data_IF_719390390122
#
_entry.id   IF_719390390122
#
_cell.length_a   1.000
_cell.length_b   1.000
_cell.length_c   1.000
_cell.angle_alpha   90.00
_cell.angle_beta   90.00
_cell.angle_gamma   90.00
#
_symmetry.space_group_name_H-M   'P 1'
#
loop_
_entity.id
_entity.type
_entity.pdbx_description
1 polymer ?
#
# COMPACT_ATOMS: atom_id res chain seq x y z
N UNK A 1 26.57 13.06 -0.51
CA UNK A 1 26.04 14.36 -1.06
C UNK A 1 24.98 14.81 0.30
N UNK A 2 25.41 15.61 0.57
CA UNK A 2 24.16 16.43 1.51
C UNK A 2 22.58 16.83 0.98
N UNK A 3 21.80 16.85 1.56
CA UNK A 3 19.88 17.18 1.30
C UNK A 3 20.10 18.63 0.82
N UNK A 4 20.76 19.17 0.92
CA UNK A 4 20.57 20.70 0.67
C UNK A 4 21.50 20.94 -0.61
N UNK A 5 22.45 19.95 -1.18
CA UNK A 5 22.92 19.68 -2.59
C UNK A 5 22.10 18.75 -3.71
N UNK A 6 20.96 18.62 -3.33
CA UNK A 6 19.73 17.62 -4.28
C UNK A 6 18.97 18.56 -4.78
N UNK A 7 18.71 18.32 -6.08
CA UNK A 7 17.93 19.40 -7.14
C UNK A 7 16.11 19.16 -6.51
N UNK A 8 15.71 19.64 -6.63
CA UNK A 8 13.93 20.29 -6.08
C UNK A 8 13.50 20.04 -7.33
N UNK A 9 11.88 19.46 -7.56
CA UNK A 9 11.53 18.40 -6.49
C UNK A 9 12.26 17.28 -6.09
N UNK A 10 12.17 17.26 -5.24
CA UNK A 10 12.83 15.31 -4.78
C UNK A 10 11.80 14.71 -3.60
N UNK A 11 11.83 13.26 -4.19
CA UNK A 11 11.49 12.71 -2.57
C UNK A 11 12.56 12.33 -1.91
N UNK A 12 12.65 12.54 -0.93
CA UNK A 12 13.39 11.72 0.21
C UNK A 12 12.85 10.89 1.49
N UNK A 13 13.53 9.75 1.57
CA UNK A 13 13.39 8.52 2.70
C UNK A 13 14.62 9.01 3.66
N UNK A 14 13.68 8.85 4.72
CA UNK A 14 14.79 9.22 6.09
C UNK A 14 14.42 7.62 6.66
N UNK A 15 16.08 7.13 6.56
CA UNK A 15 16.19 5.78 6.77
C UNK A 15 16.55 5.02 8.06
N UNK A 16 16.40 6.33 9.30
CA UNK A 16 16.24 6.17 10.61
C UNK A 16 15.01 6.16 10.61
N UNK A 17 13.88 6.56 10.30
CA UNK A 17 12.52 6.39 10.55
C UNK A 17 11.60 5.41 9.71
N UNK A 18 12.05 5.44 8.74
CA UNK A 18 11.69 4.21 7.70
C UNK A 18 12.53 2.66 8.52
N UNK A 19 13.44 2.57 9.01
CA UNK A 19 13.88 1.39 9.61
C UNK A 19 12.79 1.18 11.26
N UNK A 20 13.10 1.96 11.61
CA UNK A 20 11.84 2.49 13.03
C UNK A 20 10.70 2.00 12.58
N UNK A 21 10.20 1.88 11.22
CA UNK A 21 8.67 1.75 11.10
C UNK A 21 8.98 0.21 10.74
N UNK A 22 9.93 -0.44 10.49
CA UNK A 22 9.99 -1.62 10.03
C UNK A 22 10.31 -2.82 11.37
N UNK A 23 11.19 -2.10 12.29
CA UNK A 23 11.45 -2.71 13.69
C UNK A 23 9.64 -2.95 14.41
N UNK A 24 9.40 -1.55 14.61
CA UNK A 24 8.09 -1.30 14.87
C UNK A 24 7.06 -2.75 14.99
N UNK A 25 6.79 -2.96 13.25
CA UNK A 25 5.90 -3.75 12.66
C UNK A 25 6.65 -4.85 12.87
N UNK A 26 7.71 -5.87 13.47
CA UNK A 26 8.47 -6.64 13.45
C UNK A 26 7.97 -7.07 14.84
N UNK A 27 8.33 -5.87 15.66
CA UNK A 27 8.01 -6.27 17.33
C UNK A 27 6.96 -6.26 17.56
N UNK A 28 5.58 -5.75 17.00
CA UNK A 28 4.19 -5.97 17.06
C UNK A 28 4.22 -7.13 16.59
N UNK A 29 4.56 -7.45 15.51
CA UNK A 29 4.14 -8.81 14.93
C UNK A 29 4.72 -10.48 16.22
N UNK A 30 5.96 -10.00 16.69
CA UNK A 30 6.42 -11.19 17.69
C UNK A 30 5.71 -11.72 18.64
N UNK A 31 5.44 -12.96 18.79
CA UNK A 31 4.65 -13.93 19.89
C UNK A 31 3.30 -14.12 19.61
N UNK A 32 3.03 -13.50 18.00
CA UNK A 32 1.22 -13.88 17.45
C UNK A 32 1.81 -14.68 16.13
N UNK A 33 0.43 -15.52 16.17
CA UNK A 33 0.45 -16.24 15.10
C UNK A 33 -0.07 -15.78 14.32
N UNK A 34 0.97 -14.67 13.58
CA UNK A 34 0.21 -13.80 12.28
C UNK A 34 1.67 -13.52 11.17
N UNK A 35 1.26 -13.58 9.90
CA UNK A 35 2.26 -13.05 9.26
C UNK A 35 2.08 -12.34 8.40
N UNK A 36 3.20 -11.27 8.30
CA UNK A 36 3.13 -10.02 7.18
C UNK A 36 3.14 -10.36 6.17
N UNK A 37 2.49 -10.04 4.77
CA UNK A 37 2.90 -9.77 3.68
C UNK A 37 2.13 -8.41 2.96
N UNK A 38 3.74 -7.45 2.76
CA UNK A 38 3.41 -6.00 2.76
C UNK A 38 3.23 -5.58 1.57
N UNK A 39 2.43 -4.69 1.02
CA UNK A 39 1.47 -4.05 -0.08
C UNK A 39 2.79 -3.28 -0.95
N UNK A 40 2.90 -3.52 -2.18
CA UNK A 40 3.99 -2.81 -3.01
C UNK A 40 3.92 -2.14 -3.45
N UNK A 41 2.31 -1.78 -3.35
CA UNK A 41 1.63 -0.49 -4.64
C UNK A 41 2.39 0.91 -3.87
N UNK A 42 2.53 1.14 -2.52
CA UNK A 42 3.03 1.84 -2.04
C UNK A 42 4.22 2.18 -2.32
N UNK A 43 5.20 1.77 -2.03
CA UNK A 43 6.61 1.64 -2.52
C UNK A 43 7.03 1.82 -3.74
N UNK A 44 6.44 1.12 -4.87
CA UNK A 44 6.71 0.47 -5.86
C UNK A 44 8.39 0.60 -6.12
N UNK A 45 9.13 0.35 -5.18
CA UNK A 45 10.67 -0.21 -5.26
C UNK A 45 10.78 -1.47 -4.72
N UNK A 46 11.66 -2.23 -5.60
CA UNK A 46 11.79 -3.80 -4.72
C UNK A 46 13.06 -3.46 -3.45
N UNK A 47 13.75 -2.35 -3.45
CA UNK A 47 14.81 -2.32 -2.17
C UNK A 47 14.11 -2.08 -1.14
N UNK A 48 12.59 -1.75 -0.99
CA UNK A 48 11.83 -1.68 -0.10
C UNK A 48 11.45 -2.39 0.24
N UNK A 49 10.61 -3.19 -0.64
CA UNK A 49 9.49 -5.02 -0.29
C UNK A 49 10.80 -5.91 0.26
N UNK A 50 12.49 -5.97 -0.28
CA UNK A 50 13.60 -7.14 0.21
C UNK A 50 13.93 -6.41 2.24
N UNK A 51 14.06 -5.14 2.40
CA UNK A 51 14.05 -4.64 3.56
C UNK A 51 12.68 -4.69 4.50
N UNK A 52 11.64 -5.05 4.11
CA UNK A 52 10.21 -5.69 4.62
C UNK A 52 10.47 -7.06 5.02
N UNK A 53 11.23 -7.77 3.92
CA UNK A 53 10.96 -9.50 4.10
C UNK A 53 12.67 -9.65 4.74
N UNK A 54 13.01 -8.70 4.98
CA UNK A 54 14.20 -8.81 6.05
C UNK A 54 14.12 -8.63 7.65
N UNK A 55 12.99 -7.68 7.40
CA UNK A 55 12.29 -7.49 8.67
C UNK A 55 10.56 -8.47 9.04
N UNK A 56 11.06 -9.70 8.66
CA UNK A 56 10.11 -10.85 8.54
C UNK A 56 8.51 -10.63 8.17
N UNK A 57 8.69 -10.01 6.55
CA UNK A 57 7.81 -10.32 5.58
C UNK A 57 7.65 -11.79 5.22
N UNK A 58 6.93 -12.32 5.47
CA UNK A 58 6.66 -13.88 4.93
C UNK A 58 6.75 -13.51 3.06
N UNK A 59 6.30 -12.26 2.84
CA UNK A 59 5.83 -12.08 0.71
C UNK A 59 5.08 -10.85 0.99
N UNK A 60 5.01 -10.43 -0.53
CA UNK A 60 4.53 -9.08 -0.95
C UNK A 60 3.26 -9.36 -1.57
N UNK A 61 2.50 -8.36 -1.42
CA UNK A 61 1.20 -8.10 -2.21
C UNK A 61 1.43 -6.82 -3.71
N UNK A 62 1.12 -7.61 -4.59
CA UNK A 62 1.20 -7.05 -5.93
C UNK A 62 -0.14 -6.17 -6.27
N UNK A 63 -0.41 -5.07 -6.47
CA UNK A 63 -2.14 -4.71 -7.33
C UNK A 63 -2.08 -4.47 -8.34
N UNK A 64 -1.11 -5.19 -9.69
CA UNK A 64 -1.30 -5.34 -10.72
C UNK A 64 -0.04 -6.16 -11.38
N UNK A 65 -0.09 -7.04 -12.57
CA UNK A 65 0.98 -7.87 -12.94
C UNK A 65 1.88 -7.13 -13.64
N UNK A 66 2.13 -5.87 -13.95
CA UNK A 66 3.32 -5.06 -14.30
C UNK A 66 4.40 -4.89 -12.63
N UNK A 67 3.66 -4.38 -11.84
CA UNK A 67 4.48 -4.61 -10.47
C UNK A 67 4.71 -6.15 -9.98
N UNK A 68 4.06 -7.07 -10.05
CA UNK A 68 4.78 -8.34 -9.94
C UNK A 68 5.46 -9.20 -10.94
N UNK A 69 5.44 -8.37 -12.34
CA UNK A 69 6.55 -8.69 -12.66
C UNK A 69 7.93 -7.71 -12.13
N UNK A 70 8.04 -6.88 -11.57
CA UNK A 70 9.35 -6.13 -11.31
C UNK A 70 9.64 -6.89 -10.09
N UNK A 71 8.72 -7.55 -9.21
CA UNK A 71 9.27 -7.88 -8.09
C UNK A 71 9.91 -9.19 -8.29
N UNK A 72 9.24 -10.23 -9.28
CA UNK A 72 9.97 -10.93 -10.08
C UNK A 72 11.11 -11.14 -10.45
N UNK A 73 11.54 -10.16 -11.05
CA UNK A 73 12.95 -9.33 -11.99
C UNK A 73 13.72 -9.30 -10.72
N UNK A 74 13.16 -8.41 -9.54
CA UNK A 74 13.91 -7.97 -8.42
C UNK A 74 14.29 -9.47 -7.65
N UNK A 75 13.57 -10.87 -7.70
CA UNK A 75 14.12 -11.83 -7.09
C UNK A 75 12.91 -12.46 -5.66
N UNK A 76 12.07 -11.43 -5.62
CA UNK A 76 10.69 -11.98 -5.19
C UNK A 76 9.93 -13.26 -5.00
N UNK A 77 9.85 -13.88 -3.98
CA UNK A 77 9.75 -15.14 -4.24
C UNK A 77 7.96 -16.35 -4.08
N UNK A 78 7.39 -15.09 -3.19
CA UNK A 78 5.82 -15.11 -3.10
C UNK A 78 5.20 -13.93 -2.81
N UNK A 79 4.25 -14.01 -4.39
CA UNK A 79 3.49 -12.94 -4.49
C UNK A 79 2.27 -13.17 -4.87
N UNK A 80 1.32 -12.04 -3.63
CA UNK A 80 -0.19 -12.30 -4.10
C UNK A 80 -0.62 -11.09 -4.73
N UNK A 81 -1.31 -11.20 -6.04
CA UNK A 81 -1.88 -10.21 -6.86
C UNK A 81 -3.35 -9.76 -6.24
N UNK A 82 -3.49 -8.98 -5.64
CA UNK A 82 -4.23 -8.33 -4.65
C UNK A 82 -5.22 -7.45 -5.87
N UNK A 83 -5.77 -8.29 -7.61
CA UNK A 83 -6.85 -7.88 -7.91
C UNK A 83 -7.07 -8.45 -8.48
N UNK A 84 -8.50 -8.36 -9.57
CA UNK A 84 -9.18 -9.36 -10.17
C UNK A 84 -8.39 -9.31 -11.76
N UNK A 85 -7.38 -10.12 -12.07
CA UNK A 85 -6.87 -10.26 -13.52
C UNK A 85 -8.10 -10.97 -14.56
N UNK A 86 -8.28 -10.43 -15.76
CA UNK A 86 -9.78 -10.42 -16.34
C UNK A 86 -9.19 -10.42 -18.10
N UNK A 87 -8.33 -9.75 -17.70
CA UNK A 87 -7.82 -9.58 -19.37
C UNK A 87 -6.90 -11.07 -19.61
N UNK A 88 -7.25 -11.63 -20.84
CA UNK A 88 -6.15 -12.33 -21.41
C UNK A 88 -4.56 -12.65 -21.50
N UNK A 89 -4.43 -11.84 -21.99
CA UNK A 89 -2.47 -10.67 -22.14
C UNK A 89 -2.03 -10.70 -20.73
N UNK A 90 -2.92 -10.30 -19.92
CA UNK A 90 -2.54 -10.22 -18.60
C UNK A 90 -2.29 -11.42 -17.16
N UNK A 91 -2.95 -12.19 -18.02
CA UNK A 91 -3.52 -14.25 -17.30
C UNK A 91 -2.47 -14.07 -17.76
N UNK A 92 -1.84 -14.41 -19.57
CA UNK A 92 -0.63 -15.26 -19.63
C UNK A 92 0.40 -14.77 -19.28
N UNK A 93 0.32 -13.43 -19.28
CA UNK A 93 1.61 -12.83 -18.93
C UNK A 93 1.85 -13.12 -17.08
N UNK A 94 0.92 -13.00 -16.21
CA UNK A 94 0.91 -13.55 -14.97
C UNK A 94 0.99 -14.91 -14.55
N UNK A 95 0.62 -15.88 -15.07
CA UNK A 95 0.53 -17.37 -15.01
C UNK A 95 2.04 -17.52 -15.71
N UNK A 96 2.89 -17.40 -16.68
CA UNK A 96 4.21 -17.21 -16.94
C UNK A 96 5.51 -16.98 -16.19
N UNK A 97 4.85 -15.84 -14.73
CA UNK A 97 5.66 -15.71 -13.73
C UNK A 97 5.63 -17.00 -12.84
N UNK A 98 4.87 -17.99 -12.67
CA UNK A 98 4.91 -19.14 -11.71
C UNK A 98 6.06 -19.41 -12.11
N UNK A 99 7.14 -19.46 -12.92
CA UNK A 99 8.49 -20.40 -13.39
C UNK A 99 9.29 -19.68 -12.31
N UNK A 100 9.73 -18.83 -11.61
CA UNK A 100 10.26 -17.99 -11.28
C UNK A 100 10.02 -17.41 -10.08
N UNK A 101 8.40 -17.27 -9.39
CA UNK A 101 7.98 -17.33 -8.19
C UNK A 101 6.87 -17.38 -8.00
N UNK A 102 6.05 -18.11 -6.65
CA UNK A 102 5.45 -18.39 -6.52
C UNK A 102 4.47 -17.39 -6.20
N UNK A 103 3.23 -16.92 -7.51
CA UNK A 103 2.31 -16.24 -7.57
C UNK A 103 0.80 -16.74 -7.58
N UNK A 104 0.09 -15.94 -6.53
CA UNK A 104 -0.97 -16.04 -6.46
C UNK A 104 -2.29 -15.09 -7.09
N UNK A 105 -3.42 -14.92 -7.15
CA UNK A 105 -4.46 -14.22 -7.19
C UNK A 105 -5.84 -14.33 -6.21
N UNK A 106 -6.02 -12.88 -6.38
CA UNK A 106 -7.45 -13.11 -5.83
C UNK A 106 -8.61 -13.23 -6.75
N UNK A 107 -9.71 -13.55 -6.71
CA UNK A 107 -10.72 -14.00 -7.72
C UNK A 107 -12.19 -13.53 -6.87
N UNK A 108 -13.52 -13.01 -7.42
CA UNK A 108 -14.80 -12.97 -6.95
C UNK A 108 -15.69 -13.25 -8.31
N UNK A 109 -15.40 -14.05 -9.36
CA UNK A 109 -16.02 -14.72 -10.61
C UNK A 109 -15.86 -15.77 -11.20
N UNK A 110 -16.17 -16.43 -11.33
CA UNK A 110 -16.33 -18.02 -11.76
C UNK A 110 -16.21 -17.96 -13.29
N UNK A 111 -16.38 -16.92 -13.66
CA UNK A 111 -16.03 -16.96 -15.29
C UNK A 111 -14.33 -16.58 -15.38
N UNK A 112 -13.88 -15.51 -14.92
CA UNK A 112 -12.30 -15.28 -14.05
C UNK A 112 -11.56 -16.53 -13.87
N UNK A 113 -12.06 -17.61 -13.12
CA UNK A 113 -11.63 -18.62 -12.44
C UNK A 113 -11.18 -19.37 -13.43
N UNK A 114 -12.55 -19.57 -14.26
CA UNK A 114 -12.84 -20.75 -15.27
C UNK A 114 -11.33 -20.36 -16.55
N UNK A 115 -11.21 -18.80 -16.61
CA UNK A 115 -10.16 -18.44 -17.59
C UNK A 115 -8.91 -18.58 -17.03
N UNK A 116 -8.72 -18.47 -15.58
CA UNK A 116 -7.56 -18.78 -15.47
C UNK A 116 -6.65 -20.29 -15.10
N UNK A 117 -8.30 -20.50 -14.72
CA UNK A 117 -7.75 -22.51 -14.87
C UNK A 117 -7.31 -22.98 -16.42
N UNK A 118 -7.97 -22.62 -17.06
CA UNK A 118 -7.82 -23.11 -18.72
C UNK A 118 -5.76 -22.82 -19.04
N UNK A 119 -5.89 -21.56 -18.61
CA UNK A 119 -4.72 -21.10 -18.90
C UNK A 119 -3.31 -21.56 -18.09
N UNK A 120 -3.65 -21.78 -17.39
CA UNK A 120 -2.67 -22.56 -15.95
C UNK A 120 -2.39 -24.01 -16.45
N UNK A 121 -3.44 -24.64 -17.05
CA UNK A 121 -3.46 -25.93 -17.65
C UNK A 121 -2.79 -26.06 -18.99
N UNK A 122 -2.69 -25.28 -19.77
CA UNK A 122 -2.07 -24.61 -21.08
C UNK A 122 -0.66 -24.94 -21.11
N UNK A 123 -0.36 -23.91 -19.73
CA UNK A 123 1.08 -23.56 -19.14
C UNK A 123 1.49 -24.71 -17.84
N UNK A 124 0.99 -26.39 -17.99
CA UNK A 124 1.15 -27.10 -16.74
C UNK A 124 1.97 -26.36 -15.66
N UNK A 125 1.10 -25.68 -15.02
CA UNK A 125 0.81 -25.45 -13.99
C UNK A 125 -0.09 -25.13 -13.18
N UNK A 126 -0.37 -24.79 -11.52
CA UNK A 126 -1.35 -24.69 -11.06
C UNK A 126 -1.24 -23.35 -10.18
N UNK A 127 -2.50 -22.50 -10.31
CA UNK A 127 -2.36 -21.19 -9.52
C UNK A 127 -2.98 -21.30 -8.19
N UNK A 128 -2.69 -20.79 -7.38
CA UNK A 128 -3.25 -20.59 -5.54
C UNK A 128 -4.16 -19.19 -6.24
N UNK A 129 -5.67 -19.74 -5.86
CA UNK A 129 -6.67 -18.31 -5.87
C UNK A 129 -7.31 -18.49 -4.49
N UNK A 130 -7.25 -16.84 -4.07
CA UNK A 130 -7.78 -16.48 -2.94
C UNK A 130 -9.30 -15.91 -3.54
N UNK A 131 -10.56 -16.56 -2.88
CA UNK A 131 -11.99 -15.64 -3.37
C UNK A 131 -11.51 -14.13 -2.60
N UNK A 132 -11.73 -13.05 -2.67
CA UNK A 132 -12.50 -11.74 -2.18
C UNK A 132 -13.62 -11.87 -1.82
N UNK A 133 -14.08 -11.50 -0.60
CA UNK A 133 -15.31 -11.29 -0.12
C UNK A 133 -15.54 -9.93 0.46
N UNK A 134 -16.79 -8.99 -0.22
CA UNK A 134 -17.45 -7.92 -0.02
C UNK A 134 -17.48 -8.01 2.25
N UNK A 135 -16.60 -7.74 2.46
CA UNK A 135 -17.15 -7.07 4.14
C UNK A 135 -17.55 -6.00 4.13
N UNK A 136 -17.81 -5.23 2.94
CA UNK A 136 -18.90 -3.74 3.68
C UNK A 136 -18.30 -2.66 2.21
N UNK A 137 -16.90 -3.13 1.62
CA UNK A 137 -16.42 -2.38 1.04
C UNK A 137 -17.02 -1.60 -0.43
N UNK A 138 -18.03 -2.43 -1.10
CA UNK A 138 -18.38 -1.94 -1.96
C UNK A 138 -17.90 -1.80 -3.45
N UNK A 139 -16.49 -2.69 -3.60
CA UNK A 139 -15.40 -2.44 -4.83
C UNK A 139 -16.00 -3.45 -5.34
N UNK A 140 -14.80 -4.34 -4.67
CA UNK A 140 -15.00 -6.35 -5.82
C UNK A 140 -15.61 -6.97 -4.30
N UNK A 141 -15.47 -8.52 -5.01
CA UNK A 141 -15.83 -9.44 -4.05
C UNK A 141 -17.11 -9.94 -3.92
N UNK A 142 -17.04 -10.99 -3.86
CA UNK A 142 -18.59 -11.95 -3.74
C UNK A 142 -19.25 -11.53 -2.30
N UNK A 143 -20.43 -11.56 -2.15
CA UNK A 143 -21.13 -11.47 -0.97
C UNK A 143 -20.54 -12.85 -0.24
N UNK A 144 -20.67 -12.29 1.59
CA UNK A 144 -20.32 -13.13 2.62
C UNK A 144 -21.39 -14.36 2.81
N UNK A 145 -21.12 -15.60 2.82
CA UNK A 145 -21.67 -16.70 2.72
C UNK A 145 -21.75 -16.99 1.83
N UNK A 146 -23.22 -18.21 1.83
CA UNK A 146 -23.42 -18.61 0.52
C UNK A 146 -23.11 -18.47 -0.53
N UNK A 147 -22.57 -17.01 -1.23
CA UNK A 147 -21.96 -16.80 -2.36
C UNK A 147 -20.85 -17.33 -2.25
N UNK A 148 -20.22 -17.36 -1.63
CA UNK A 148 -18.87 -17.44 -1.33
C UNK A 148 -18.32 -18.57 -1.03
N UNK A 149 -19.24 -19.75 -0.46
CA UNK A 149 -19.41 -21.21 -0.43
C UNK A 149 -19.44 -21.24 -2.21
N UNK A 150 -20.10 -21.40 -2.86
CA UNK A 150 -20.81 -21.43 -4.18
C UNK A 150 -19.23 -21.38 -5.12
N UNK A 151 -18.79 -20.35 -5.38
CA UNK A 151 -17.33 -19.89 -6.03
C UNK A 151 -16.30 -20.61 -5.15
N UNK A 152 -16.26 -21.08 -4.00
CA UNK A 152 -15.12 -21.98 -3.60
C UNK A 152 -15.36 -23.58 -4.00
N UNK A 153 -17.06 -23.95 -3.82
CA UNK A 153 -17.27 -25.01 -4.62
C UNK A 153 -16.74 -25.15 -6.19
N UNK A 154 -17.19 -24.37 -6.82
CA UNK A 154 -16.63 -24.03 -8.26
C UNK A 154 -15.18 -23.83 -8.49
N UNK A 155 -14.37 -23.52 -7.96
CA UNK A 155 -12.91 -23.54 -8.02
C UNK A 155 -12.41 -24.93 -7.41
N UNK A 156 -12.63 -25.61 -6.62
CA UNK A 156 -12.75 -27.08 -6.50
C UNK A 156 -13.06 -28.15 -7.52
N UNK A 157 -13.62 -27.97 -8.51
CA UNK A 157 -13.68 -28.66 -9.35
C UNK A 157 -12.60 -28.46 -10.46
N UNK A 158 -12.12 -27.26 -10.66
CA UNK A 158 -11.27 -26.99 -11.74
C UNK A 158 -9.84 -27.58 -11.43
N UNK A 159 -8.77 -27.86 -12.40
CA UNK A 159 -7.78 -28.55 -12.06
C UNK A 159 -6.27 -27.30 -12.31
N UNK A 160 -7.05 -26.61 -13.31
CA UNK A 160 -5.68 -25.50 -12.84
C UNK A 160 -5.43 -24.37 -12.05
N UNK A 161 -6.38 -24.25 -11.05
CA UNK A 161 -6.39 -23.48 -9.55
C UNK A 161 -6.80 -24.13 -8.38
N UNK A 162 -5.94 -23.70 -7.26
CA UNK A 162 -6.23 -23.85 -6.09
C UNK A 162 -6.87 -23.21 -5.21
N UNK A 163 -7.88 -23.30 -4.31
CA UNK A 163 -8.37 -22.38 -3.31
C UNK A 163 -7.52 -22.34 -2.38
N UNK A 164 -6.73 -21.46 -1.96
CA UNK A 164 -5.91 -21.31 -0.82
C UNK A 164 -6.74 -20.07 0.48
N UNK A 165 -7.77 -19.77 0.29
CA UNK A 165 -8.67 -19.08 1.00
C UNK A 165 -9.18 -17.47 0.91
N UNK A 166 -9.37 -16.32 1.72
CA UNK A 166 -9.95 -15.38 1.58
C UNK A 166 -9.44 -13.84 1.79
N UNK A 167 -9.37 -13.43 0.80
CA UNK A 167 -9.09 -11.99 1.00
C UNK A 167 -10.42 -11.18 1.17
N UNK A 168 -9.83 -10.75 2.33
CA UNK A 168 -10.88 -9.58 3.32
C UNK A 168 -10.80 -8.19 3.49
N UNK A 169 -10.36 -7.34 2.40
CA UNK A 169 -9.88 -5.85 2.62
C UNK A 169 -11.09 -5.13 2.83
N UNK A 170 -11.04 -3.88 4.13
CA UNK A 170 -11.70 -3.17 4.73
C UNK A 170 -11.14 -1.56 4.37
N UNK A 171 -11.02 -1.73 2.46
CA UNK A 171 -10.12 -0.20 2.67
C UNK A 171 -11.13 1.14 2.93
N UNK A 172 -12.23 1.07 3.19
CA UNK A 172 -12.88 2.20 3.41
C UNK A 172 -12.65 2.66 4.71
N UNK A 173 -12.22 1.37 5.84
CA UNK A 173 -12.22 1.76 6.92
C UNK A 173 -10.93 2.44 7.20
N UNK A 174 -9.59 2.48 6.41
CA UNK A 174 -7.81 2.69 6.41
C UNK A 174 -7.97 4.05 7.32
N UNK A 175 -8.94 4.93 7.27
CA UNK A 175 -8.66 5.99 7.44
C UNK A 175 -10.17 6.43 7.86
N UNK A 176 -11.05 5.76 8.35
CA UNK A 176 -12.90 6.12 8.76
C UNK A 176 -12.62 6.85 9.45
N UNK A 177 -11.69 7.66 10.59
CA UNK A 177 -12.06 8.12 11.67
C UNK A 177 -11.81 9.67 11.94
N UNK A 178 -11.50 9.81 10.35
CA UNK A 178 -11.30 11.61 9.66
C UNK A 178 -12.73 12.01 9.51
N UNK A 179 -13.92 10.44 9.28
CA UNK A 179 -15.27 11.14 8.64
C UNK A 179 -16.25 10.90 9.73
N UNK A 180 -15.88 9.49 10.12
CA UNK A 180 -17.32 8.91 11.02
C UNK A 180 -16.80 8.98 12.84
N UNK A 181 -15.85 9.46 12.98
CA UNK A 181 -15.32 9.33 14.40
C UNK A 181 -14.49 7.70 14.59
N UNK A 182 -13.47 7.88 15.82
CA UNK A 182 -12.88 6.21 15.99
C UNK A 182 -14.35 5.25 16.89
N UNK A 183 -14.77 5.88 17.28
CA UNK A 183 -15.67 4.68 18.22
C UNK A 183 -16.88 4.17 16.77
N UNK A 184 -17.34 4.88 15.68
CA UNK A 184 -18.22 4.24 14.78
C UNK A 184 -17.17 3.23 13.41
N UNK A 185 -15.72 3.47 13.64
CA UNK A 185 -14.73 2.86 13.01
C UNK A 185 -14.50 1.53 13.77
N UNK A 186 -14.26 1.07 15.02
CA UNK A 186 -14.40 -0.03 15.58
C UNK A 186 -15.89 -0.45 15.24
N UNK A 187 -16.98 0.13 15.75
CA UNK A 187 -18.46 -0.61 15.11
C UNK A 187 -17.97 -1.17 13.99
N UNK A 188 -17.69 -0.69 12.83
CA UNK A 188 -17.33 -1.18 11.55
C UNK A 188 -16.37 -2.22 10.97
N UNK A 189 -15.85 -2.22 12.12
CA UNK A 189 -14.41 -3.24 11.97
C UNK A 189 -14.92 -4.34 13.00
N UNK A 190 -15.69 -3.82 13.94
CA UNK A 190 -16.52 -5.43 14.08
C UNK A 190 -17.88 -6.29 13.28
N UNK A 191 -18.54 -5.42 12.70
CA UNK A 191 -18.90 -6.06 11.96
C UNK A 191 -18.43 -6.58 10.60
N UNK A 192 -17.12 -6.08 10.21
CA UNK A 192 -16.48 -6.71 8.76
C UNK A 192 -15.86 -8.11 9.49
N UNK A 193 -15.37 -7.99 11.13
CA UNK A 193 -14.94 -9.48 11.46
C UNK A 193 -15.52 -10.63 11.67
N UNK A 194 -16.99 -10.00 12.10
CA UNK A 194 -18.17 -10.69 12.38
C UNK A 194 -18.21 -11.57 10.76
N UNK A 195 -18.29 -10.74 9.68
CA UNK A 195 -18.86 -11.58 8.18
C UNK A 195 -17.67 -12.40 7.94
N UNK A 196 -16.48 -11.68 8.33
CA UNK A 196 -15.14 -12.57 7.82
C UNK A 196 -15.10 -14.21 8.70
N UNK A 197 -15.46 -14.14 10.19
CA UNK A 197 -15.65 -15.34 10.86
C UNK A 197 -16.57 -15.95 10.40
N UNK A 198 -18.09 -15.49 10.23
CA UNK A 198 -18.99 -16.39 9.22
C UNK A 198 -19.23 -16.76 8.02
N UNK A 199 -17.99 -16.06 7.60
CA UNK A 199 -17.94 -16.98 5.48
C UNK A 199 -17.09 -17.85 6.16
N UNK A 200 -15.69 -17.79 6.82
CA UNK A 200 -14.95 -18.45 6.74
C UNK A 200 -15.88 -20.15 7.72
N UNK A 201 -16.43 -20.00 8.48
CA UNK A 201 -17.43 -21.15 9.31
C UNK A 201 -18.27 -21.76 7.88
N UNK A 202 -18.60 -21.05 7.14
CA UNK A 202 -20.06 -21.65 6.42
C UNK A 202 -19.03 -22.49 5.23
N UNK A 203 -17.77 -21.62 4.89
CA UNK A 203 -17.11 -22.46 4.02
C UNK A 203 -16.48 -23.85 4.72
N UNK A 204 -16.07 -23.70 5.78
CA UNK A 204 -15.49 -25.40 6.64
C UNK A 204 -16.45 -25.91 6.95
N UNK A 205 -17.75 -25.78 7.22
CA UNK A 205 -19.16 -26.26 7.16
C UNK A 205 -19.41 -27.19 5.50
N UNK A 206 -19.22 -26.48 4.91
CA UNK A 206 -19.10 -27.22 3.70
C UNK A 206 -18.24 -27.90 2.88
N UNK A 207 -16.95 -28.18 4.08
CA UNK A 207 -16.27 -29.07 3.67
C UNK A 207 -14.86 -28.82 3.08
N UNK A 208 -14.38 -26.95 2.94
CA UNK A 208 -13.31 -27.01 2.29
C UNK A 208 -12.48 -26.43 3.45
N UNK A 209 -11.45 -26.84 2.96
CA UNK A 209 -10.09 -25.65 4.19
C UNK A 209 -10.09 -24.14 3.68
N UNK A 210 -9.82 -23.97 4.73
CA UNK A 210 -9.53 -22.31 4.21
C UNK A 210 -8.17 -21.83 5.27
N UNK A 211 -7.15 -22.23 4.43
CA UNK A 211 -5.65 -22.10 4.55
C UNK A 211 -5.14 -20.92 5.20
N UNK A 212 -5.97 -19.25 4.83
CA UNK A 212 -5.45 -18.48 4.91
C UNK A 212 -6.56 -17.32 4.94
N UNK A 213 -6.83 -16.98 6.02
CA UNK A 213 -7.64 -15.04 4.97
C UNK A 213 -6.59 -14.29 6.00
N UNK A 214 -6.65 -13.34 4.42
CA UNK A 214 -5.59 -12.42 4.60
C UNK A 214 -6.51 -10.92 4.23
N UNK A 215 -5.93 -9.90 4.63
CA UNK A 215 -6.51 -8.29 4.70
C UNK A 215 -5.70 -7.47 5.43
N UNK A 216 -6.54 -6.77 6.04
CA UNK A 216 -6.52 -5.31 7.02
C UNK A 216 -5.56 -4.76 6.42
N UNK A 217 -5.06 -3.56 7.01
CA UNK A 217 -3.88 -2.39 6.47
C UNK A 217 -3.52 -1.69 7.38
N UNK A 218 -2.93 -0.62 7.16
CA UNK A 218 -2.05 -0.10 7.98
C UNK A 218 -2.96 0.67 8.99
N UNK A 219 -3.80 1.48 8.70
CA UNK A 219 -5.13 1.89 9.57
C UNK A 219 -5.90 0.87 10.19
N UNK A 220 -5.84 -0.26 9.92
CA UNK A 220 -6.85 -1.14 10.59
C UNK A 220 -6.41 -2.22 11.81
N UNK A 221 -5.51 -2.79 10.69
CA UNK A 221 -4.83 -4.17 11.29
C UNK A 221 -4.32 -4.30 12.88
N UNK A 222 -4.19 -3.20 13.62
CA UNK A 222 -4.26 -3.55 15.36
C UNK A 222 -5.43 -3.79 15.69
N UNK A 223 -6.43 -3.47 15.07
CA UNK A 223 -8.06 -3.78 15.60
C UNK A 223 -9.15 -5.04 15.49
N UNK A 224 -8.08 -5.72 14.25
CA UNK A 224 -8.59 -6.74 13.25
C UNK A 224 -7.97 -7.88 13.28
N UNK A 225 -6.60 -8.00 13.66
CA UNK A 225 -5.79 -9.09 13.55
C UNK A 225 -6.18 -10.18 13.74
N UNK A 226 -6.95 -10.74 14.78
CA UNK A 226 -7.21 -11.70 15.38
C UNK A 226 -8.15 -12.86 14.36
N UNK A 227 -8.48 -12.05 13.43
CA UNK A 227 -9.66 -12.46 12.53
C UNK A 227 -8.77 -13.09 11.54
N UNK A 228 -7.69 -12.95 11.18
CA UNK A 228 -6.84 -12.83 9.68
C UNK A 228 -5.38 -13.99 10.44
N UNK A 229 -5.20 -14.79 9.13
CA UNK A 229 -3.58 -15.22 9.53
C UNK A 229 -2.36 -14.75 8.77
N UNK A 230 -3.00 -13.57 8.12
CA UNK A 230 -2.30 -12.76 7.01
C UNK A 230 -2.48 -11.11 6.90
N UNK A 231 -1.76 -9.96 7.38
CA UNK A 231 -1.95 -8.80 7.01
C UNK A 231 -1.23 -8.04 6.02
N UNK A 232 -2.27 -7.01 5.53
CA UNK A 232 -1.46 -6.59 4.46
C UNK A 232 -1.08 -4.70 4.52
N UNK A 233 -0.64 -4.43 5.40
CA UNK A 233 -0.29 -3.39 5.39
C UNK A 233 1.00 -2.94 4.65
N UNK A 234 0.64 -1.50 3.38
CA UNK A 234 2.02 -1.10 2.70
C UNK A 234 2.47 0.14 3.25
N UNK A 235 1.58 0.65 3.37
CA UNK A 235 1.61 2.49 3.74
C UNK A 235 2.49 2.65 5.17
N UNK A 236 2.74 1.72 6.07
CA UNK A 236 3.52 1.78 7.47
C UNK A 236 4.68 2.13 7.12
N UNK A 237 5.52 1.48 6.11
CA UNK A 237 6.99 1.68 6.02
C UNK A 237 8.00 3.20 6.10
N UNK A 238 6.75 3.89 5.18
CA UNK A 238 7.01 5.32 4.69
C UNK A 238 6.12 6.02 5.15
N UNK A 239 4.69 6.12 5.42
CA UNK A 239 3.23 7.14 6.20
C UNK A 239 3.37 8.55 5.36
N UNK A 240 2.13 8.90 5.51
CA UNK A 240 1.96 10.28 5.24
C UNK A 240 0.98 10.97 6.48
N UNK A 241 1.00 12.26 5.56
CA UNK A 241 -0.05 12.57 6.91
C UNK A 241 -1.30 12.81 7.20
N UNK A 242 -1.93 11.71 6.48
CA UNK A 242 -3.55 11.40 6.42
C UNK A 242 -3.16 10.17 7.57
N UNK A 243 -2.24 9.40 6.88
CA UNK A 243 -2.55 8.04 7.73
C UNK A 243 -1.81 8.14 9.25
N UNK A 244 -0.89 9.37 9.55
CA UNK A 244 -0.30 10.07 10.59
C UNK A 244 -1.19 9.45 11.77
N UNK A 245 -2.80 10.34 11.78
CA UNK A 245 -3.37 9.99 12.49
C UNK A 245 -3.95 8.62 12.99
N UNK A 246 -4.26 8.19 12.40
CA UNK A 246 -4.76 6.91 12.22
C UNK A 246 -4.19 5.74 12.44
N UNK A 247 -2.73 5.77 12.40
CA UNK A 247 -1.43 4.90 13.06
C UNK A 247 -0.70 5.33 13.41
N UNK A 248 -0.84 6.25 14.54
CA UNK A 248 -0.05 7.12 15.21
C UNK A 248 1.64 6.26 15.69
N UNK A 249 1.52 4.54 15.85
CA UNK A 249 2.80 4.07 16.18
C UNK A 249 3.64 4.18 15.11
N UNK A 250 3.67 4.38 13.84
CA UNK A 250 4.46 4.69 12.35
C UNK A 250 4.91 6.01 12.63
N UNK A 251 6.12 6.51 12.41
CA UNK A 251 6.51 7.69 12.21
C UNK A 251 6.32 8.04 10.16
N UNK A 252 6.57 9.41 9.93
CA UNK A 252 6.39 9.80 8.56
C UNK A 252 7.91 9.82 8.19
N UNK A 253 8.22 9.06 7.24
CA UNK A 253 9.25 8.22 6.90
C UNK A 253 10.03 9.17 5.00
N UNK A 254 8.93 9.43 4.66
CA UNK A 254 8.72 10.19 3.48
C UNK A 254 8.24 11.79 3.22
N UNK A 255 9.56 12.47 2.43
CA UNK A 255 9.24 13.89 2.56
C UNK A 255 9.06 14.34 0.95
N UNK A 256 8.30 15.24 0.62
CA UNK A 256 9.13 15.93 -0.91
C UNK A 256 10.08 16.96 -0.15
N UNK A 257 11.25 17.13 -1.20
CA UNK A 257 11.74 18.29 -0.52
C UNK A 257 11.80 19.12 -2.04
N UNK A 258 11.26 20.99 -1.51
CA UNK A 258 11.14 21.54 -2.24
C UNK A 258 11.90 22.93 -1.97
N UNK A 259 12.41 24.20 -3.25
CA UNK A 259 13.44 25.08 -2.74
C UNK A 259 11.81 26.05 -2.89
N UNK A 260 12.30 27.18 -1.58
CA UNK A 260 11.31 28.29 -2.08
C UNK A 260 12.31 29.18 -3.44
N UNK A 261 11.05 29.33 -4.28
CA UNK A 261 11.59 30.11 -5.45
C UNK A 261 11.05 31.96 -5.32
N UNK A 262 10.08 32.42 -4.59
CA UNK A 262 9.44 33.92 -4.60
C UNK A 262 8.95 33.90 -3.15
N UNK A 263 9.21 34.92 -2.76
CA UNK A 263 8.83 35.80 -1.64
C UNK A 263 7.71 37.10 -1.64
N UNK A 264 6.55 36.66 -2.48
CA UNK A 264 6.02 38.21 -2.95
C UNK A 264 5.00 38.48 -2.37
N UNK A 265 4.80 38.32 -1.04
CA UNK A 265 4.19 38.79 0.32
C UNK A 265 4.74 38.18 1.53
N UNK A 266 4.86 39.35 2.39
CA UNK A 266 5.68 38.89 4.02
C UNK A 266 4.61 37.58 4.69
N UNK A 267 3.61 37.40 4.29
CA UNK A 267 2.95 36.35 4.64
C UNK A 267 2.80 35.03 4.21
N UNK A 268 3.03 34.98 2.78
CA UNK A 268 3.47 33.99 1.90
C UNK A 268 4.61 33.61 0.83
N UNK A 269 4.92 32.57 1.10
CA UNK A 269 6.09 32.21 0.28
C UNK A 269 5.42 31.41 -1.27
N UNK A 270 6.63 31.11 -2.05
CA UNK A 270 6.15 29.96 -3.03
C UNK A 270 7.26 29.41 -3.74
N UNK A 271 7.24 27.98 -3.45
CA UNK A 271 8.11 26.91 -3.96
C UNK A 271 8.15 26.11 -5.31
N UNK A 272 8.93 25.48 -5.53
CA UNK A 272 9.30 24.42 -7.32
C UNK A 272 8.17 23.62 -6.93
N UNK A 273 7.52 22.97 -6.24
CA UNK A 273 6.71 21.82 -6.34
C UNK A 273 4.67 22.19 -6.54
N UNK A 274 4.43 21.33 -7.38
CA UNK A 274 3.11 21.75 -7.99
C UNK A 274 2.63 20.58 -7.75
N UNK A 275 1.01 20.17 -8.44
CA UNK A 275 0.48 18.90 -8.78
C UNK A 275 1.61 18.01 -10.22
N UNK A 276 2.04 18.32 -10.50
CA UNK A 276 3.03 17.06 -11.38
C UNK A 276 4.04 16.37 -10.15
N UNK A 277 4.14 16.85 -9.05
CA UNK A 277 5.08 16.31 -8.22
C UNK A 277 4.71 16.50 -6.70
N UNK A 278 3.35 16.26 -6.34
CA UNK A 278 2.82 16.19 -5.09
C UNK A 278 1.26 16.10 -5.36
N UNK A 279 1.18 14.83 -4.73
CA UNK A 279 -0.94 14.75 -4.98
C UNK A 279 -1.51 15.55 -4.03
N UNK A 280 -2.80 15.89 -3.96
CA UNK A 280 -3.67 16.88 -3.45
C UNK A 280 -4.99 15.43 -3.01
N UNK A 281 -5.32 14.28 -3.45
CA UNK A 281 -6.46 13.79 -3.60
C UNK A 281 -6.70 13.41 -2.30
N UNK A 282 -6.17 13.37 -0.91
CA UNK A 282 -6.32 13.26 0.34
C UNK A 282 -6.24 14.63 0.65
N UNK A 283 -6.35 15.77 -0.02
CA UNK A 283 -6.24 17.04 0.98
C UNK A 283 -4.83 17.73 0.50
N UNK A 284 -4.54 18.90 1.48
CA UNK A 284 -3.35 19.44 1.31
C UNK A 284 -2.18 18.99 2.05
N UNK A 285 -0.90 19.22 1.23
CA UNK A 285 0.23 19.04 1.66
C UNK A 285 0.53 19.66 3.46
N UNK A 286 1.16 19.07 4.36
CA UNK A 286 1.66 20.31 5.27
C UNK A 286 3.21 20.39 5.24
N UNK A 287 4.15 21.19 6.04
CA UNK A 287 5.15 20.97 6.20
C UNK A 287 5.50 20.65 7.13
N UNK A 288 6.85 19.48 6.88
CA UNK A 288 7.75 18.96 8.08
C UNK A 288 8.18 20.48 9.04
N UNK A 289 8.08 20.35 10.47
CA UNK A 289 9.14 21.42 11.51
C UNK A 289 8.37 22.82 11.76
N UNK A 290 7.22 22.84 10.90
CA UNK A 290 6.85 24.58 10.61
C UNK A 290 5.50 24.09 11.05
N UNK A 291 4.95 24.86 12.05
CA UNK A 291 3.53 25.17 13.29
C UNK A 291 3.15 26.31 12.30
N UNK A 292 1.99 25.97 12.79
CA UNK A 292 0.49 27.23 11.93
C UNK A 292 1.03 28.37 10.54
N UNK A 293 1.28 26.53 10.27
CA UNK A 293 1.61 27.10 8.05
C UNK A 293 0.61 26.36 7.48
N UNK A 294 -0.30 27.14 6.17
CA UNK A 294 -0.98 26.51 5.57
C UNK A 294 -0.40 25.88 4.13
N UNK A 295 -0.24 25.26 3.81
CA UNK A 295 0.39 24.52 2.36
C UNK A 295 -0.52 24.63 1.38
N UNK A 296 -0.53 24.89 0.53
CA UNK A 296 -1.48 24.69 -0.97
C UNK A 296 -1.15 24.31 -2.13
N UNK A 297 -1.48 23.57 -3.19
CA UNK A 297 -0.89 23.30 -4.35
C UNK A 297 -1.89 23.82 -5.47
N UNK A 298 -1.70 25.17 -5.73
CA UNK A 298 -2.69 25.86 -6.44
C UNK A 298 -2.13 25.85 -7.70
N UNK A 299 -1.34 24.96 -8.94
CA UNK A 299 -0.61 24.80 -10.27
C UNK A 299 -0.27 23.59 -10.32
N UNK A 300 0.56 23.64 -11.50
CA UNK A 300 0.91 22.36 -11.70
C UNK A 300 2.47 22.23 -11.84
N UNK A 301 3.13 23.58 -11.05
CA UNK A 301 4.64 23.21 -10.74
C UNK A 301 5.25 24.38 -9.89
N UNK A 302 4.00 24.78 -8.76
CA UNK A 302 3.99 25.85 -7.94
C UNK A 302 3.23 25.29 -6.48
N UNK A 303 3.87 24.75 -5.31
CA UNK A 303 3.30 25.41 -3.99
C UNK A 303 3.64 26.65 -3.56
N UNK A 304 2.15 26.56 -2.44
CA UNK A 304 2.12 28.37 -1.74
C UNK A 304 2.18 27.88 0.10
N UNK A 305 2.87 28.42 0.59
CA UNK A 305 3.17 28.40 2.02
C UNK A 305 2.27 30.18 2.45
N UNK A 306 1.15 29.69 3.16
CA UNK A 306 0.87 30.64 3.92
C UNK A 306 1.16 30.53 5.68
N UNK A 307 1.72 31.88 6.18
CA UNK A 307 2.09 31.95 7.22
C UNK A 307 1.78 33.52 8.40
N UNK A 308 2.36 32.97 10.10
CA UNK A 308 2.27 34.12 10.55
C UNK A 308 3.77 34.90 10.52
N UNK A 309 3.92 35.86 10.04
CA UNK A 309 5.15 36.55 9.89
C UNK A 309 5.94 36.75 11.34
N UNK A 310 5.50 36.94 12.35
CA UNK A 310 5.59 36.60 13.33
C UNK A 310 6.28 35.68 14.48
N UNK A 311 5.82 34.51 13.97
CA UNK A 311 6.00 32.91 13.91
C UNK A 311 7.20 32.29 13.07
N UNK A 312 7.13 32.33 11.46
CA UNK A 312 7.77 31.71 10.26
C UNK A 312 8.84 32.65 9.30
N UNK A 313 9.82 32.39 9.03
CA UNK A 313 10.64 33.21 7.68
C UNK A 313 10.46 32.17 6.85
N UNK A 314 10.91 32.80 5.45
CA UNK A 314 11.65 31.85 4.51
C UNK A 314 12.27 32.86 3.61
N UNK A 315 13.41 32.29 3.37
CA UNK A 315 14.52 33.10 2.37
C UNK A 315 14.08 32.35 0.73
N UNK A 316 14.85 33.01 0.36
CA UNK A 316 14.67 32.43 -1.39
C UNK A 316 15.69 31.78 -1.90
N UNK A 317 15.57 30.43 -2.05
CA UNK A 317 16.63 29.17 -2.58
C UNK A 317 16.61 28.18 -1.18
N UNK A 318 16.02 28.56 -0.35
CA UNK A 318 15.92 27.91 0.99
C UNK A 318 15.05 26.52 0.68
N UNK A 319 15.25 25.18 1.24
CA UNK A 319 15.21 24.02 1.31
C UNK A 319 13.97 23.78 1.87
N UNK A 320 13.03 23.46 1.99
CA UNK A 320 11.85 22.95 2.62
C UNK A 320 11.30 21.61 2.88
N UNK A 321 10.88 20.73 3.72
CA UNK A 321 10.62 19.49 3.45
C UNK A 321 8.83 18.88 3.64
N UNK A 322 8.28 18.58 2.76
CA UNK A 322 6.69 18.81 3.03
C UNK A 322 6.31 17.04 2.84
N UNK A 323 5.22 17.00 4.34
CA UNK A 323 4.51 16.11 3.92
C UNK A 323 3.65 15.42 3.17
N UNK A 324 3.54 14.75 2.41
CA UNK A 324 2.36 14.26 1.19
C UNK A 324 1.04 14.38 2.25
N UNK A 325 0.11 14.23 2.00
CA UNK A 325 -1.13 14.05 2.02
C UNK A 325 -1.32 12.58 1.90
N UNK A 326 -1.06 12.04 0.66
CA UNK A 326 -0.71 10.63 -0.17
C UNK A 326 -0.38 10.07 -0.69
N UNK A 327 1.10 9.38 0.35
CA UNK A 327 2.24 8.98 -0.66
C UNK A 327 1.71 8.46 -1.97
N UNK A 328 0.93 7.45 -1.89
CA UNK A 328 1.01 6.25 -3.04
C UNK A 328 0.60 7.38 -4.36
N UNK A 329 0.24 7.93 -4.71
CA UNK A 329 -0.15 8.88 -5.64
C UNK A 329 1.05 9.47 -5.99
N UNK A 330 1.63 10.31 -4.79
CA UNK A 330 2.92 11.36 -4.85
C UNK A 330 4.08 10.32 -5.46
N UNK A 331 3.98 9.10 -4.65
CA UNK A 331 5.02 8.43 -5.22
C UNK A 331 5.03 7.84 -6.60
N UNK A 332 4.21 7.93 -6.92
CA UNK A 332 4.02 7.57 -8.44
C UNK A 332 4.64 8.58 -9.80
N UNK A 333 4.45 9.84 -9.18
CA UNK A 333 4.57 10.67 -9.95
C UNK A 333 6.55 11.21 -9.80
N UNK A 334 7.29 10.25 -9.51
CA UNK A 334 8.56 10.26 -9.26
C UNK A 334 9.45 8.94 -9.63
N UNK A 335 10.59 8.90 -10.21
CA UNK A 335 11.62 8.60 -10.73
C UNK A 335 12.28 7.76 -9.81
N UNK A 336 12.37 8.26 -8.89
CA UNK A 336 13.32 7.79 -7.66
C UNK A 336 13.11 8.21 -6.46
N UNK A 337 13.93 8.00 -5.34
CA UNK A 337 13.80 8.53 -4.09
C UNK A 337 15.60 8.51 -3.35
N UNK A 338 15.72 9.41 -2.53
CA UNK A 338 16.95 9.62 -2.14
C UNK A 338 16.90 8.86 -0.41
N UNK A 339 17.65 8.03 -0.51
CA UNK A 339 17.72 7.47 0.97
C UNK A 339 18.77 7.99 1.18
N UNK A 340 17.96 8.97 2.81
CA UNK A 340 18.78 9.77 3.80
C UNK A 340 19.49 9.46 4.94
N UNK A 341 19.93 9.77 5.67
CA UNK A 341 20.79 9.20 7.20
C UNK A 341 20.79 10.62 7.45
N UNK A 342 21.05 11.47 8.55
CA UNK A 342 21.57 12.18 9.18
C UNK A 342 21.96 13.45 7.97
N UNK A 343 20.50 13.67 7.46
CA UNK A 343 20.69 14.89 6.12
C UNK A 343 22.23 14.62 4.82
N UNK A 344 22.53 12.87 4.96
CA UNK A 344 23.42 13.10 4.24
C UNK A 344 22.95 11.77 2.89
N UNK A 345 22.80 11.62 1.69
CA UNK A 345 22.11 10.95 0.72
C UNK A 345 23.29 9.25 1.09
N UNK A 346 22.57 8.50 1.71
CA UNK A 346 23.73 6.99 1.56
C UNK A 346 22.87 6.43 -0.01
N UNK A 347 21.90 6.58 -0.73
CA UNK A 347 21.67 5.80 -1.81
C UNK A 347 20.86 6.42 -2.44
N UNK A 348 20.46 6.38 -3.45
CA UNK A 348 19.36 6.72 -4.57
C UNK A 348 18.95 5.44 -5.02
N UNK A 349 17.23 5.38 -5.25
CA UNK A 349 16.52 4.13 -5.05
C UNK A 349 15.41 4.36 -6.22
N UNK A 350 15.62 3.65 -7.12
CA UNK A 350 14.43 3.85 -8.67
C UNK A 350 13.41 3.51 -8.38
N UNK A 351 12.74 4.14 -8.67
CA UNK A 351 10.96 3.49 -8.10
C UNK A 351 10.58 2.77 -9.72
N UNK A 352 11.24 1.34 -9.79
CA UNK A 352 11.13 0.50 -10.82
C UNK A 352 9.42 -0.05 -11.55
N UNK A 353 8.66 0.32 -10.10
CA UNK A 353 7.02 0.17 -10.70
C UNK A 353 6.34 1.12 -10.94
N UNK A 354 6.53 2.20 -10.73
CA UNK A 354 5.96 3.60 -11.39
C UNK A 354 5.69 3.28 -12.59
N UNK A 355 4.30 3.60 -12.93
CA UNK A 355 3.92 3.77 -14.22
C UNK A 355 3.58 2.15 -14.40
N UNK A 356 3.23 1.34 -13.61
CA UNK A 356 3.37 -0.35 -14.00
C UNK A 356 1.80 -0.85 -13.65
N UNK A 357 0.71 0.14 -14.38
CA UNK A 357 -0.70 -0.20 -14.18
C UNK A 357 -1.64 -1.41 -15.20
N UNK A 358 -0.52 -1.86 -15.85
CA UNK A 358 -0.82 -3.12 -17.13
C UNK A 358 -0.27 -4.19 -16.18
#
# INVERSE_FOLDING_TARGET
MKTENIETPALLIDLNLMEKNLRTMKEWLAGKNLRLRSHFKTPKTPIIAWKEIEYGAMGVCAQKVGEAEVLVQAGIKDILITNQIVDPVKIERMINLQRYSKIQVIVDNPVNVKCLSETALKKNTKLGVFVEVDVGGKRCGVQPGKETVELVRQISKMQGVEFKGLQCYAGYLQMAEHKIGFEKKMEEIKKVTERVDTTKVEIEDAGFDVETVTGAGTGTHRYEYEHYDEIQPGSYVLMDASYKPCAPWFDIALTLLATITSTPEPNRVVFDAGGKSISTDYGPPSLKDFKNTKCTIPSDEHGMIHFNESENHFDIGEKIEIYPSHLDTTINLHDKFYAVRNREVEAVWPILARGKFV
#
